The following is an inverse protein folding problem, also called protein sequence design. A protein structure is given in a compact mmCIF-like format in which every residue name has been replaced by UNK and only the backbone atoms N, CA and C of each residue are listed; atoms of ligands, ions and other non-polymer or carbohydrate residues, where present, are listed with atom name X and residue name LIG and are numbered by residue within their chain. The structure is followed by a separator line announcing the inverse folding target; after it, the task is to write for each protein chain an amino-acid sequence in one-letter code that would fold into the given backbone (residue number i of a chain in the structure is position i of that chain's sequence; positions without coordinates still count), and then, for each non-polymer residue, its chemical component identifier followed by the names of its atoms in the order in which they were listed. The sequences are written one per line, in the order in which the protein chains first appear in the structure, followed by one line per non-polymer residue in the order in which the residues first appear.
data_IF_224856049242
#
_entry.id   IF_224856049242
#
_cell.length_a   1.000
_cell.length_b   1.000
_cell.length_c   1.000
_cell.angle_alpha   90.00
_cell.angle_beta   90.00
_cell.angle_gamma   90.00
#
_symmetry.space_group_name_H-M   'P 1'
#
loop_
_entity.id
_entity.type
_entity.pdbx_description
1 polymer ?
#
# COMPACT_ATOMS: atom_id res chain seq x y z
N UNK A 1 6.42 -2.98 15.33
CA UNK A 1 6.67 -4.53 14.86
C UNK A 1 5.52 -5.42 15.30
N UNK A 2 4.35 -5.74 14.48
CA UNK A 2 3.42 -6.52 14.65
C UNK A 2 4.18 -8.08 14.13
N UNK A 3 4.46 -8.91 14.50
CA UNK A 3 5.30 -10.12 13.58
C UNK A 3 3.90 -10.93 13.04
N UNK A 4 4.06 -11.14 11.80
CA UNK A 4 3.50 -12.45 11.13
C UNK A 4 3.80 -12.95 9.91
N UNK A 5 5.01 -13.98 10.46
CA UNK A 5 5.77 -14.71 10.00
C UNK A 5 6.87 -13.53 9.23
N UNK A 6 8.21 -14.03 9.93
CA UNK A 6 9.63 -12.85 10.34
C UNK A 6 10.75 -12.27 8.95
N UNK A 7 9.90 -13.37 7.75
CA UNK A 7 11.37 -12.93 7.00
C UNK A 7 10.35 -11.79 5.61
N UNK A 8 8.81 -12.47 5.51
CA UNK A 8 8.19 -12.33 4.15
C UNK A 8 7.96 -10.54 4.34
N UNK A 9 8.56 -9.67 3.18
CA UNK A 9 8.49 -8.08 2.97
C UNK A 9 6.95 -8.19 2.20
N UNK A 10 6.04 -6.89 2.98
CA UNK A 10 5.10 -6.77 1.88
C UNK A 10 5.70 -5.31 1.00
N UNK A 11 5.06 -5.28 -0.18
CA UNK A 11 5.74 -3.97 -0.91
C UNK A 11 4.85 -3.10 -0.98
N UNK A 12 4.79 -1.81 -0.72
CA UNK A 12 3.82 -0.93 -0.90
C UNK A 12 4.15 0.94 -1.45
N UNK A 13 3.62 1.59 -1.74
CA UNK A 13 4.07 2.90 -2.19
C UNK A 13 3.74 3.52 -1.89
N UNK A 14 4.22 4.87 -1.66
CA UNK A 14 3.25 6.25 -0.30
C UNK A 14 3.47 7.28 -1.22
N UNK A 15 2.45 7.84 -0.97
CA UNK A 15 1.98 9.34 -1.46
C UNK A 15 1.90 9.82 -0.20
N UNK A 16 3.12 10.49 -0.39
CA UNK A 16 2.53 11.89 0.63
C UNK A 16 2.65 13.08 0.21
N UNK A 17 1.58 14.12 1.11
CA UNK A 17 1.18 15.19 0.52
C UNK A 17 1.97 15.95 0.75
N UNK A 18 2.94 16.14 1.63
CA UNK A 18 3.94 17.40 2.06
C UNK A 18 5.06 16.24 2.95
N UNK A 19 6.43 16.03 2.25
CA UNK A 19 7.47 15.35 2.90
C UNK A 19 7.64 16.11 4.27
N UNK A 20 7.09 14.52 5.84
CA UNK A 20 7.02 15.23 6.91
C UNK A 20 6.43 16.06 7.58
N UNK A 21 5.53 16.29 6.77
CA UNK A 21 3.92 17.02 7.83
C UNK A 21 3.46 15.94 8.24
N UNK A 22 2.80 16.41 9.68
CA UNK A 22 1.87 15.49 10.16
C UNK A 22 0.55 15.36 9.44
N UNK A 23 0.22 13.53 8.71
CA UNK A 23 -0.84 13.97 8.09
C UNK A 23 -2.05 12.70 8.74
N UNK A 24 -3.19 12.82 8.32
CA UNK A 24 -3.97 11.75 8.08
C UNK A 24 -3.68 10.34 7.22
N UNK A 25 -3.53 9.37 7.82
CA UNK A 25 -2.93 8.15 6.78
C UNK A 25 -4.43 7.49 6.24
N UNK A 26 -3.87 6.73 5.08
CA UNK A 26 -4.84 6.10 4.56
C UNK A 26 -4.58 4.69 3.72
N UNK A 27 -4.94 3.89 4.20
CA UNK A 27 -3.93 2.26 3.47
C UNK A 27 -5.20 1.13 3.08
N UNK A 28 -4.65 1.31 1.48
CA UNK A 28 -5.43 0.10 0.75
C UNK A 28 -4.26 -1.33 0.22
N UNK A 29 -4.73 -2.03 0.95
CA UNK A 29 -4.11 -3.26 0.80
C UNK A 29 -4.88 -4.03 -0.25
N UNK A 30 -4.27 -4.42 -1.72
CA UNK A 30 -5.04 -4.67 -2.92
C UNK A 30 -4.60 -5.78 -3.63
N UNK A 31 -5.44 -7.21 -3.77
CA UNK A 31 -4.53 -8.31 -4.77
C UNK A 31 -4.70 -7.56 -5.82
N UNK A 32 -4.63 -6.57 -6.04
CA UNK A 32 -4.66 -6.54 -7.99
C UNK A 32 -3.82 -5.42 -8.20
N UNK A 33 -2.28 -5.57 -7.89
CA UNK A 33 -1.67 -4.35 -7.87
C UNK A 33 -1.64 -3.15 -7.64
N UNK A 34 -0.55 -2.59 -6.88
CA UNK A 34 -0.74 -1.10 -6.42
C UNK A 34 -0.69 -0.59 -7.03
N UNK A 35 0.01 -0.42 -8.62
CA UNK A 35 0.48 0.48 -9.08
C UNK A 35 -0.32 0.59 -10.67
N UNK A 36 -1.81 0.18 -10.53
CA UNK A 36 -2.93 0.29 -11.70
C UNK A 36 -3.20 1.60 -11.52
N UNK A 37 -3.42 2.46 -13.21
CA UNK A 37 -3.28 3.71 -13.29
C UNK A 37 -4.34 4.49 -12.27
N UNK A 38 -5.56 4.06 -12.22
CA UNK A 38 -6.78 3.86 -11.71
C UNK A 38 -6.39 4.20 -9.82
N UNK A 39 -5.41 3.31 -8.83
CA UNK A 39 -4.98 3.76 -7.88
C UNK A 39 -3.98 4.41 -8.07
N UNK A 40 -2.91 4.96 -8.84
CA UNK A 40 -2.38 6.04 -8.82
C UNK A 40 -2.96 7.53 -8.95
N UNK A 41 -4.03 7.47 -9.51
CA UNK A 41 -4.62 8.86 -9.69
C UNK A 41 -5.24 8.93 -8.28
N UNK A 42 -6.58 7.88 -7.82
CA UNK A 42 -6.55 8.06 -6.49
C UNK A 42 -5.81 8.50 -5.28
N UNK A 43 -4.51 8.11 -5.27
CA UNK A 43 -3.67 8.07 -4.33
C UNK A 43 -3.25 9.31 -4.39
N UNK A 44 -2.72 9.63 -5.81
CA UNK A 44 -2.04 11.30 -6.35
C UNK A 44 -3.36 12.04 -5.88
N UNK A 45 -4.54 12.07 -5.85
CA UNK A 45 -5.82 12.81 -5.63
C UNK A 45 -6.17 13.00 -4.25
N UNK A 46 -5.83 11.83 -3.48
CA UNK A 46 -6.09 12.36 -2.21
C UNK A 46 -4.53 12.46 -1.27
N UNK A 47 -3.63 12.73 -1.91
CA UNK A 47 -2.30 13.05 -1.50
C UNK A 47 -2.15 14.90 -1.70
N UNK A 48 -3.04 15.16 -2.78
CA UNK A 48 -3.26 16.46 -3.17
C UNK A 48 -4.32 17.47 -2.16
N UNK A 49 -4.98 16.29 -1.33
CA UNK A 49 -6.04 16.61 -0.27
C UNK A 49 -5.44 16.68 0.72
N UNK A 50 -4.23 16.62 0.92
CA UNK A 50 -3.39 16.32 2.31
C UNK A 50 -3.86 15.04 3.26
N UNK A 51 -3.48 13.99 2.60
CA UNK A 51 -3.95 12.41 3.05
C UNK A 51 -2.58 11.91 2.95
N UNK A 52 -1.56 11.16 3.98
CA UNK A 52 -0.64 10.49 3.39
C UNK A 52 -1.20 8.94 2.63
N UNK A 53 -1.12 8.64 1.84
CA UNK A 53 -1.55 7.09 1.21
C UNK A 53 -1.29 6.06 1.03
N UNK A 54 -1.24 4.84 1.38
CA UNK A 54 -0.50 3.43 1.62
C UNK A 54 -1.23 2.96 0.41
N UNK A 55 -0.72 2.89 -0.82
CA UNK A 55 -1.11 1.45 -1.63
C UNK A 55 0.15 0.15 -1.52
N UNK A 56 -0.76 -0.86 -0.80
CA UNK A 56 -0.17 -2.01 -0.54
C UNK A 56 -0.61 -3.29 -1.37
N UNK A 57 0.97 -3.92 -1.86
CA UNK A 57 0.35 -5.53 -2.46
C UNK A 57 -0.08 -6.35 -1.41
N UNK A 58 -0.81 -6.80 -1.18
CA UNK A 58 -1.15 -7.93 -0.14
C UNK A 58 -0.16 -9.07 -0.26
N UNK A 59 0.02 -10.22 0.78
CA UNK A 59 0.94 -11.41 0.22
C UNK A 59 0.99 -11.99 -1.01
N UNK A 60 1.92 -12.75 -1.07
CA UNK A 60 2.09 -12.99 -2.70
C UNK A 60 1.48 -12.71 -3.48
N UNK A 61 0.82 -10.95 -3.68
CA UNK A 61 0.66 -10.64 -4.77
C UNK A 61 1.47 -9.81 -5.33
N UNK A 62 2.48 -9.46 -6.64
CA UNK A 62 3.20 -8.70 -7.49
C UNK A 62 4.29 -8.30 -6.66
N UNK A 63 4.54 -7.51 -5.88
CA UNK A 63 5.89 -7.18 -5.50
C UNK A 63 6.13 -7.65 -4.01
N UNK A 64 4.83 -8.25 -3.36
CA UNK A 64 5.07 -8.62 -1.97
C UNK A 64 5.30 -10.18 -1.63
N UNK A 65 6.08 -10.35 -1.37
CA UNK A 65 6.62 -12.14 -0.81
C UNK A 65 5.59 -12.86 -0.64
N UNK A 66 5.78 -13.84 -0.35
CA UNK A 66 5.01 -15.17 0.23
C UNK A 66 4.42 -15.37 -0.94
N UNK A 67 3.43 -16.78 -0.32
CA UNK A 67 2.23 -17.49 -1.85
C UNK A 67 0.90 -16.51 -1.08
N UNK A 68 -0.11 -16.62 -1.73
CA UNK A 68 -1.41 -16.14 -2.41
C UNK A 68 -2.28 -17.13 -2.31
N UNK A 69 -3.14 -16.92 -1.01
CA UNK A 69 -4.16 -18.40 -0.36
C UNK A 69 -5.25 -17.56 -0.39
N UNK A 70 -6.44 -18.27 -1.90
CA UNK A 70 -7.87 -17.31 -1.74
C UNK A 70 -8.69 -18.45 -1.10
N UNK A 71 -9.17 -17.87 -0.54
CA UNK A 71 -10.42 -18.75 0.24
C UNK A 71 -9.35 -19.85 1.08
N UNK A 72 -8.70 -19.98 1.45
CA UNK A 72 -8.41 -21.30 2.69
C UNK A 72 -7.98 -20.92 3.50
#
# INVERSE_FOLDING_TARGET
MTSRDDSRRLSADVYDPVAGSKCRALVCCTPYQKLIHRYEETATDLAARGYCVVMQDIRGRYASDGDYEWMR
#
